data_IF_048644874380
#
_entry.id   IF_048644874380
#
_cell.length_a   1.000
_cell.length_b   1.000
_cell.length_c   1.000
_cell.angle_alpha   90.00
_cell.angle_beta   90.00
_cell.angle_gamma   90.00
#
_symmetry.space_group_name_H-M   'P 1'
#
loop_
_entity.id
_entity.type
_entity.pdbx_description
1 polymer ?
#
# COMPACT_ATOMS: atom_id res chain seq x y z
N UNK A 1 6.85 7.79 -9.23
CA UNK A 1 6.50 6.82 -8.29
C UNK A 1 7.29 8.27 -7.27
N UNK A 2 6.83 8.13 -6.09
CA UNK A 2 7.36 9.24 -4.78
C UNK A 2 8.69 8.39 -3.85
N UNK A 3 9.43 7.91 -4.18
CA UNK A 3 10.21 7.17 -3.17
C UNK A 3 10.12 7.28 -1.60
N UNK A 4 10.13 8.60 -1.20
CA UNK A 4 10.36 8.87 0.21
C UNK A 4 8.64 8.04 0.35
N UNK A 5 7.24 8.03 -0.14
CA UNK A 5 6.47 7.87 0.40
C UNK A 5 6.27 6.08 0.41
N UNK A 6 6.55 5.85 -0.86
CA UNK A 6 6.67 4.45 -0.49
C UNK A 6 7.41 3.41 0.02
N UNK A 7 8.68 3.80 0.28
CA UNK A 7 9.91 3.13 1.31
C UNK A 7 9.30 3.14 2.50
N UNK A 8 8.14 3.59 2.75
CA UNK A 8 7.10 3.96 4.18
C UNK A 8 6.63 2.46 4.18
N UNK A 9 6.17 2.05 3.53
CA UNK A 9 5.67 0.68 3.19
C UNK A 9 6.75 -0.89 2.75
N UNK A 10 8.03 -0.66 2.53
CA UNK A 10 9.10 -1.35 2.12
C UNK A 10 9.65 -1.64 3.18
N UNK A 11 9.72 -3.15 3.70
CA UNK A 11 10.39 -3.25 4.88
C UNK A 11 12.08 -3.01 4.53
N UNK A 12 12.92 -2.69 5.59
CA UNK A 12 14.48 -3.08 5.87
C UNK A 12 15.13 -1.04 5.26
N UNK A 13 13.60 -0.67 4.57
CA UNK A 13 14.37 0.98 4.07
C UNK A 13 13.90 1.88 5.63
N UNK A 14 15.19 2.76 5.51
CA UNK A 14 15.45 3.82 6.22
C UNK A 14 13.87 4.74 6.72
N UNK A 15 12.82 4.31 5.60
CA UNK A 15 11.90 5.36 6.11
C UNK A 15 10.54 4.46 6.81
N UNK A 16 11.14 3.34 6.38
CA UNK A 16 9.94 2.09 7.33
C UNK A 16 10.87 2.15 8.80
N UNK A 17 12.17 1.75 8.70
CA UNK A 17 12.10 1.72 10.01
C UNK A 17 12.37 3.23 10.92
N UNK A 18 12.22 3.94 10.67
CA UNK A 18 11.92 5.20 11.12
C UNK A 18 10.18 5.59 11.61
N UNK A 19 9.27 4.91 10.78
CA UNK A 19 7.80 4.66 11.26
C UNK A 19 7.76 3.44 12.26
N UNK A 20 8.69 2.51 12.16
CA UNK A 20 8.49 1.80 13.61
C UNK A 20 9.01 2.07 14.61
N UNK A 21 10.36 2.84 14.43
CA UNK A 21 10.85 3.65 15.92
C UNK A 21 10.16 4.81 16.41
N UNK A 22 9.08 5.06 15.47
CA UNK A 22 8.09 6.10 15.87
C UNK A 22 6.56 5.32 16.57
N UNK A 23 6.71 4.47 17.01
CA UNK A 23 5.52 2.93 17.42
C UNK A 23 4.56 2.96 16.27
N UNK A 24 4.70 3.48 15.24
CA UNK A 24 3.90 3.06 13.91
C UNK A 24 3.89 1.83 13.00
N UNK A 25 3.13 1.22 12.77
CA UNK A 25 2.86 0.26 11.72
C UNK A 25 2.09 0.15 10.73
N UNK A 26 2.77 0.52 9.85
CA UNK A 26 2.45 0.85 8.39
C UNK A 26 1.94 -0.69 7.94
N UNK A 27 1.58 -0.75 7.22
CA UNK A 27 1.41 -1.70 6.03
C UNK A 27 2.50 -2.08 4.88
N UNK A 28 2.97 -3.46 4.71
CA UNK A 28 3.93 -3.67 4.02
C UNK A 28 3.71 -4.18 2.78
N UNK A 29 4.25 -3.26 1.57
CA UNK A 29 4.27 -3.85 0.22
C UNK A 29 5.11 -5.21 0.08
N UNK A 30 5.40 -5.94 -0.37
CA UNK A 30 5.92 -6.93 -0.82
C UNK A 30 6.58 -6.72 -2.22
N UNK A 31 5.38 -6.63 -3.08
CA UNK A 31 5.67 -6.74 -4.57
C UNK A 31 6.30 -5.51 -4.60
N UNK A 32 7.28 -5.76 -6.62
CA UNK A 32 7.37 -4.46 -6.51
C UNK A 32 6.45 -2.95 -7.59
N UNK A 33 6.37 -1.72 -6.87
CA UNK A 33 5.70 -0.96 -6.68
C UNK A 33 5.78 -0.24 -8.21
N UNK A 34 6.67 -0.38 -8.78
CA UNK A 34 6.50 0.22 -10.07
C UNK A 34 5.92 -0.83 -11.30
N UNK A 35 6.17 -2.28 -11.13
CA UNK A 35 5.39 -3.00 -11.77
C UNK A 35 3.97 -2.89 -12.07
N UNK A 36 3.48 -2.60 -10.43
CA UNK A 36 2.07 -2.57 -9.84
C UNK A 36 1.25 -1.42 -9.99
N UNK A 37 2.27 -0.09 -9.93
CA UNK A 37 1.45 1.19 -10.75
C UNK A 37 1.55 0.83 -12.19
N UNK A 38 2.70 0.23 -13.48
CA UNK A 38 1.57 -0.30 -14.51
C UNK A 38 0.65 -1.36 -15.17
N UNK A 39 0.86 -2.12 -14.25
CA UNK A 39 -0.29 -3.22 -14.11
C UNK A 39 -1.37 -2.71 -13.75
N UNK A 40 -2.09 -1.93 -12.75
CA UNK A 40 -3.15 -1.45 -12.06
C UNK A 40 -4.09 -0.29 -12.03
N UNK A 41 -2.77 0.76 -12.93
CA UNK A 41 -3.53 2.25 -12.70
C UNK A 41 -4.58 2.54 -14.34
N UNK A 42 -5.77 3.16 -13.51
CA UNK A 42 -6.58 2.97 -14.24
C UNK A 42 -8.20 1.57 -14.57
N UNK A 43 -7.21 0.49 -14.20
CA UNK A 43 -8.07 -0.46 -13.60
C UNK A 43 -8.80 -0.47 -12.52
N UNK A 44 -8.75 0.01 -11.61
CA UNK A 44 -9.21 0.13 -10.68
C UNK A 44 -10.79 0.62 -10.27
N UNK A 45 -10.84 0.71 -9.26
CA UNK A 45 -12.25 1.84 -8.12
C UNK A 45 -11.94 2.99 -7.91
N UNK A 46 -12.01 3.87 -8.36
CA UNK A 46 -11.21 5.72 -8.20
C UNK A 46 -12.50 5.90 -7.01
N UNK A 47 -11.83 6.79 -6.19
CA UNK A 47 -12.01 7.59 -5.26
C UNK A 47 -11.29 8.84 -5.00
N UNK A 48 -11.79 9.45 -6.14
CA UNK A 48 -10.97 10.84 -6.34
C UNK A 48 -9.46 10.53 -6.51
N UNK A 49 -8.16 11.21 -5.69
CA UNK A 49 -7.11 10.76 -6.17
C UNK A 49 -6.34 9.40 -5.32
N UNK A 50 -7.26 8.54 -5.41
CA UNK A 50 -7.13 7.23 -5.28
C UNK A 50 -7.27 6.48 -5.93
N UNK A 51 -6.99 5.03 -6.27
CA UNK A 51 -7.60 3.80 -6.80
C UNK A 51 -6.99 2.92 -5.98
N UNK A 52 -8.13 1.80 -6.11
CA UNK A 52 -8.19 0.67 -5.26
C UNK A 52 -8.08 -0.67 -6.35
N UNK A 53 -7.15 -1.59 -6.39
CA UNK A 53 -6.45 -2.32 -7.23
C UNK A 53 -7.01 -3.53 -6.38
N UNK A 54 -7.40 -4.46 -7.17
CA UNK A 54 -7.33 -6.20 -6.87
C UNK A 54 -6.63 -6.67 -7.90
N UNK A 55 -4.78 -7.23 -7.10
CA UNK A 55 -3.80 -7.81 -8.15
C UNK A 55 -4.33 -8.78 -8.41
N UNK A 56 -4.57 -9.96 -7.99
CA UNK A 56 -5.27 -11.46 -7.92
C UNK A 56 -4.85 -11.74 -7.08
N UNK A 57 -3.36 -11.62 -6.77
CA UNK A 57 -2.43 -12.32 -6.04
C UNK A 57 -1.52 -11.18 -5.24
N UNK A 58 -1.27 -11.91 -3.48
CA UNK A 58 -0.84 -11.31 -2.70
C UNK A 58 0.48 -10.35 -2.94
N UNK A 59 0.16 -9.07 -2.37
CA UNK A 59 1.03 -7.80 -2.90
C UNK A 59 1.48 -7.51 -1.62
N UNK A 60 1.84 -7.78 -0.63
CA UNK A 60 1.63 -7.58 0.50
C UNK A 60 0.89 -7.96 2.19
N UNK A 61 0.87 -7.08 2.98
CA UNK A 61 0.24 -7.08 4.38
C UNK A 61 -0.79 -5.70 4.72
N UNK A 62 -1.47 -6.09 4.77
CA UNK A 62 -2.66 -4.48 5.54
C UNK A 62 -2.53 -4.88 7.00
N UNK A 63 -2.13 -4.17 7.54
CA UNK A 63 -2.31 -3.82 9.03
C UNK A 63 -3.28 -3.26 9.37
N UNK A 64 -4.23 -3.60 10.09
CA UNK A 64 -5.47 -3.54 10.80
C UNK A 64 -5.22 -2.89 12.28
N UNK A 65 -5.68 -1.34 12.33
CA UNK A 65 -5.42 -0.88 13.45
C UNK A 65 -6.67 -1.15 15.08
N UNK A 66 -7.63 -2.04 14.45
CA UNK A 66 -8.16 -2.40 15.52
C UNK A 66 -7.52 -3.39 15.95
N UNK A 67 -7.50 -4.43 15.32
CA UNK A 67 -7.26 -6.20 15.78
C UNK A 67 -5.61 -5.95 15.88
N UNK A 68 -4.79 -5.04 15.31
CA UNK A 68 -3.94 -4.72 15.67
C UNK A 68 -2.38 -5.80 15.03
N UNK A 69 -2.92 -6.83 13.88
CA UNK A 69 -2.61 -7.90 13.36
C UNK A 69 -2.25 -7.35 11.81
N UNK A 70 -1.48 -7.77 11.26
CA UNK A 70 -1.28 -7.80 9.70
C UNK A 70 -2.04 -8.84 9.14
N UNK A 71 -2.27 -8.32 7.87
CA UNK A 71 -3.19 -9.81 7.03
C UNK A 71 -2.64 -9.41 5.45
N UNK A 72 -2.59 -10.90 5.00
CA UNK A 72 -2.25 -11.00 3.65
C UNK A 72 -3.34 -10.41 2.75
N UNK A 73 -2.89 -9.89 1.47
CA UNK A 73 -3.79 -8.98 0.98
C UNK A 73 -3.58 -8.73 -0.37
N UNK A 74 -4.67 -8.79 -1.34
CA UNK A 74 -3.83 -9.09 -2.96
C UNK A 74 -4.82 -7.35 -3.46
N UNK A 75 -5.19 -6.54 -2.45
CA UNK A 75 -5.34 -5.11 -2.84
C UNK A 75 -4.86 -4.22 -2.57
N UNK A 76 -4.78 -3.17 -2.94
CA UNK A 76 -3.59 -1.97 -2.55
C UNK A 76 -4.20 -0.97 -3.58
N UNK A 77 -4.45 0.65 -2.58
CA UNK A 77 -4.23 1.45 -3.23
C UNK A 77 -3.32 2.83 -3.77
N UNK A 78 -3.69 2.91 -5.19
CA UNK A 78 -2.55 3.77 -5.41
C UNK A 78 -2.81 5.08 -5.19
N UNK A 79 -1.89 6.09 -4.56
CA UNK A 79 -2.81 7.60 -4.14
C UNK A 79 -1.60 8.13 -5.12
N UNK A 80 -2.33 9.20 -5.73
CA UNK A 80 -2.09 10.20 -6.40
C UNK A 80 -1.93 11.90 -5.88
N UNK A 81 -0.94 12.26 -6.22
CA UNK A 81 -0.48 13.40 -5.76
C UNK A 81 -0.82 14.28 -7.20
N UNK A 82 -0.58 15.56 -6.60
CA UNK A 82 -1.14 17.22 -7.82
C UNK A 82 0.66 17.07 -8.67
N UNK A 83 1.25 16.85 -8.41
CA UNK A 83 2.68 16.69 -8.97
C UNK A 83 2.81 15.66 -9.94
N UNK A 84 2.07 14.50 -10.15
CA UNK A 84 1.95 13.57 -10.80
C UNK A 84 2.63 12.36 -10.67
N UNK A 85 2.92 12.49 -9.12
CA UNK A 85 3.45 11.25 -8.19
C UNK A 85 2.29 10.24 -7.59
N UNK A 86 2.75 8.58 -7.93
CA UNK A 86 2.40 7.82 -6.72
C UNK A 86 2.85 7.29 -5.82
N UNK A 87 2.09 6.48 -5.00
CA UNK A 87 2.43 5.90 -4.00
C UNK A 87 1.29 4.74 -3.72
N UNK A 88 2.00 3.28 -3.39
CA UNK A 88 1.01 2.21 -3.15
C UNK A 88 0.91 1.88 -1.83
N UNK A 89 -0.16 1.50 -1.16
CA UNK A 89 -0.55 1.34 -0.26
C UNK A 89 -1.03 0.02 -0.02
N UNK A 90 -0.80 -1.50 0.71
CA UNK A 90 -1.39 -2.39 0.80
C UNK A 90 -3.10 -2.14 1.25
N UNK A 91 -3.90 -2.74 1.27
CA UNK A 91 -5.72 -1.94 1.51
C UNK A 91 -6.06 -3.34 2.14
N UNK A 92 -7.38 -3.09 2.35
CA UNK A 92 -8.24 -4.06 3.09
C UNK A 92 -8.39 -5.37 2.33
N UNK A 93 -8.14 -6.71 2.72
CA UNK A 93 -8.62 -7.60 2.32
C UNK A 93 -10.23 -7.48 1.32
N UNK A 94 -10.74 -8.27 0.32
CA UNK A 94 -12.12 -8.65 -0.03
C UNK A 94 -12.70 -9.14 1.36
N UNK A 95 -13.96 -8.76 1.12
CA UNK A 95 -14.54 -9.27 2.15
C UNK A 95 -14.03 -9.12 3.88
N UNK A 96 -13.13 -7.76 4.14
CA UNK A 96 -12.44 -7.82 5.32
C UNK A 96 -13.53 -7.28 6.24
N UNK A 97 -13.45 -7.72 7.46
CA UNK A 97 -14.77 -7.57 8.70
C UNK A 97 -13.96 -6.60 9.83
N UNK A 98 -13.81 -5.58 9.69
CA UNK A 98 -13.47 -4.33 10.90
C UNK A 98 -13.97 -3.96 12.14
#
# INVERSE_FOLDING_TARGET
MHPGRQNKHIEGTSNYKRQKANGKKPSILTDNPNKMLLEGAGKGTNYGNKEVIDYGRVVGKFYDTKSNQYYDTTRATIHYDTKGNAHIVPAAPRGFKR
#
